data_IF_315709035716
#
_entry.id   IF_315709035716
#
_cell.length_a   1.000
_cell.length_b   1.000
_cell.length_c   1.000
_cell.angle_alpha   90.00
_cell.angle_beta   90.00
_cell.angle_gamma   90.00
#
_symmetry.space_group_name_H-M   'P 1'
#
loop_
_entity.id
_entity.type
_entity.pdbx_description
1 polymer ?
#
# COMPACT_ATOMS: atom_id res chain seq x y z
N UNK A 1 -20.77 38.02 -16.16
CA UNK A 1 -20.82 36.94 -17.67
C UNK A 1 -19.75 35.82 -18.27
N UNK A 2 -18.48 36.14 -17.41
CA UNK A 2 -17.40 34.95 -17.49
C UNK A 2 -18.17 33.84 -16.65
N UNK A 3 -18.77 34.02 -15.61
CA UNK A 3 -19.45 32.84 -14.68
C UNK A 3 -20.37 32.17 -15.36
N UNK A 4 -21.08 32.43 -16.22
CA UNK A 4 -22.14 31.99 -16.70
C UNK A 4 -21.53 30.83 -17.91
N UNK A 5 -20.25 31.50 -18.24
CA UNK A 5 -19.61 30.31 -19.97
C UNK A 5 -18.78 29.52 -18.44
N UNK A 6 -18.28 29.71 -17.62
CA UNK A 6 -17.59 28.61 -16.40
C UNK A 6 -18.65 27.25 -16.19
N UNK A 7 -20.08 27.71 -15.57
CA UNK A 7 -20.70 27.20 -15.71
C UNK A 7 -21.28 26.04 -16.59
N UNK A 8 -21.68 27.07 -17.68
CA UNK A 8 -21.70 26.27 -18.90
C UNK A 8 -20.92 25.03 -19.26
N UNK A 9 -19.67 25.53 -18.88
CA UNK A 9 -18.45 24.42 -19.53
C UNK A 9 -18.15 23.27 -18.72
N UNK A 10 -18.05 23.80 -16.73
CA UNK A 10 -18.57 22.58 -16.13
C UNK A 10 -19.42 21.60 -16.33
N UNK A 11 -20.83 22.18 -16.71
CA UNK A 11 -21.54 21.42 -16.96
C UNK A 11 -21.66 20.37 -18.30
N UNK A 12 -20.80 21.01 -19.47
CA UNK A 12 -20.45 20.19 -20.38
C UNK A 12 -19.39 19.07 -19.77
N UNK A 13 -18.35 19.29 -19.56
CA UNK A 13 -17.95 18.43 -18.81
C UNK A 13 -18.18 17.58 -18.09
N UNK A 14 -19.76 17.88 -17.07
CA UNK A 14 -20.09 16.74 -16.63
C UNK A 14 -20.92 16.01 -17.32
N UNK A 15 -21.90 16.15 -18.51
CA UNK A 15 -22.01 15.25 -19.53
C UNK A 15 -21.40 14.87 -20.27
N UNK A 16 -19.89 14.96 -20.02
CA UNK A 16 -18.97 14.16 -21.06
C UNK A 16 -18.72 14.85 -22.22
N UNK A 17 -19.51 15.41 -22.51
CA UNK A 17 -19.15 15.97 -23.78
C UNK A 17 -18.09 16.91 -24.27
N UNK A 18 -16.90 17.48 -22.94
CA UNK A 18 -15.64 18.14 -23.24
C UNK A 18 -15.02 17.13 -22.29
N UNK A 19 -13.41 16.85 -22.79
CA UNK A 19 -12.30 15.74 -22.09
C UNK A 19 -11.79 16.92 -20.99
N UNK A 20 -11.50 16.36 -19.72
CA UNK A 20 -10.91 17.42 -18.66
C UNK A 20 -9.70 18.18 -19.39
N UNK A 21 -9.02 17.52 -20.55
CA UNK A 21 -7.84 18.66 -20.59
C UNK A 21 -8.42 19.14 -21.70
N UNK A 22 -9.44 19.82 -22.54
CA UNK A 22 -9.71 20.95 -23.05
C UNK A 22 -10.09 21.81 -22.59
N UNK A 23 -10.90 21.22 -21.46
CA UNK A 23 -11.66 22.12 -20.38
C UNK A 23 -10.66 22.88 -19.19
N UNK A 24 -9.11 22.11 -19.23
CA UNK A 24 -8.16 23.18 -18.71
C UNK A 24 -7.21 24.13 -19.62
N UNK A 25 -6.96 23.33 -20.22
CA UNK A 25 -6.56 24.28 -21.75
C UNK A 25 -7.53 25.73 -21.69
N UNK A 26 -8.86 25.64 -21.99
CA UNK A 26 -9.58 26.66 -21.52
C UNK A 26 -9.74 27.76 -20.36
N UNK A 27 -9.38 27.10 -19.52
CA UNK A 27 -9.27 27.73 -18.07
C UNK A 27 -7.66 28.57 -17.55
N UNK A 28 -6.50 28.49 -18.71
CA UNK A 28 -5.62 28.58 -18.26
C UNK A 28 -5.05 30.06 -18.22
N UNK A 29 -6.22 31.03 -18.41
CA UNK A 29 -5.90 32.46 -18.03
C UNK A 29 -7.29 33.32 -16.93
N UNK A 30 -7.83 32.19 -16.94
CA UNK A 30 -9.45 33.08 -16.09
C UNK A 30 -8.90 32.84 -14.67
N UNK A 31 -8.95 34.23 -13.82
CA UNK A 31 -8.81 34.29 -12.43
C UNK A 31 -10.13 33.69 -12.02
N UNK A 32 -10.56 32.31 -11.35
CA UNK A 32 -11.62 32.18 -10.96
C UNK A 32 -11.38 32.28 -9.61
N UNK A 33 -13.08 32.63 -9.20
CA UNK A 33 -13.07 33.11 -7.86
C UNK A 33 -12.74 32.00 -7.05
N UNK A 34 -12.47 32.23 -5.36
CA UNK A 34 -12.35 30.89 -4.48
C UNK A 34 -13.19 30.40 -4.44
N UNK A 35 -14.51 31.02 -4.61
CA UNK A 35 -15.49 29.48 -4.43
C UNK A 35 -16.11 28.91 -5.43
N UNK A 36 -15.12 28.74 -6.83
CA UNK A 36 -15.53 28.09 -7.82
C UNK A 36 -14.06 27.21 -8.15
N UNK A 37 -12.86 27.77 -7.35
CA UNK A 37 -11.97 26.98 -7.01
C UNK A 37 -12.43 25.78 -6.00
N UNK A 38 -13.01 25.98 -5.00
CA UNK A 38 -13.28 25.20 -3.74
C UNK A 38 -14.14 24.25 -4.43
N UNK A 39 -15.26 24.29 -5.33
CA UNK A 39 -15.79 23.53 -5.54
C UNK A 39 -15.26 22.60 -6.72
N UNK A 40 -14.46 22.57 -7.53
CA UNK A 40 -13.67 22.07 -8.41
C UNK A 40 -12.69 21.00 -7.88
N UNK A 41 -11.93 21.30 -7.27
CA UNK A 41 -10.98 21.05 -5.75
C UNK A 41 -11.66 19.71 -4.62
N UNK A 42 -13.01 20.02 -4.51
CA UNK A 42 -13.83 19.34 -3.98
C UNK A 42 -14.39 18.11 -5.04
N UNK A 43 -14.59 18.61 -6.00
CA UNK A 43 -14.82 17.78 -7.14
C UNK A 43 -14.40 16.83 -8.21
N UNK A 44 -12.37 17.19 -7.70
CA UNK A 44 -11.40 16.37 -7.86
C UNK A 44 -10.74 14.86 -7.64
N UNK A 45 -11.69 14.85 -6.01
CA UNK A 45 -11.15 14.04 -5.11
C UNK A 45 -11.77 12.88 -4.69
N UNK A 46 -12.86 12.67 -5.05
CA UNK A 46 -13.95 11.49 -4.77
C UNK A 46 -14.63 11.10 -5.72
N UNK A 47 -13.67 10.58 -6.75
CA UNK A 47 -14.47 9.33 -7.66
C UNK A 47 -13.82 8.65 -7.14
N UNK A 48 -14.63 7.16 -7.24
CA UNK A 48 -14.12 5.92 -6.20
C UNK A 48 -13.51 4.74 -7.34
N UNK A 49 -12.65 4.79 -7.38
CA UNK A 49 -11.18 3.84 -8.22
C UNK A 49 -12.06 2.94 -8.97
N UNK A 50 -11.90 2.76 -9.85
CA UNK A 50 -12.15 1.18 -10.85
C UNK A 50 -11.62 -0.23 -10.35
N UNK A 51 -12.60 -1.25 -10.06
CA UNK A 51 -11.62 -2.21 -10.10
C UNK A 51 -10.36 -3.13 -10.26
N UNK A 52 -9.29 -3.07 -9.44
CA UNK A 52 -8.08 -3.33 -10.23
C UNK A 52 -6.81 -1.91 -10.44
N UNK A 53 -7.35 -0.82 -9.94
CA UNK A 53 -6.84 0.35 -9.87
C UNK A 53 -5.63 0.23 -8.49
N UNK A 54 -4.16 -0.03 -8.90
CA UNK A 54 -3.48 -0.13 -7.92
C UNK A 54 -3.01 1.15 -8.08
N UNK A 55 -3.53 2.20 -6.47
CA UNK A 55 -3.09 3.18 -6.52
C UNK A 55 -2.16 3.10 -4.87
N UNK A 56 -0.57 3.27 -5.75
CA UNK A 56 0.16 3.81 -5.30
C UNK A 56 -0.14 5.01 -4.33
N UNK A 57 -0.11 5.08 -3.23
CA UNK A 57 0.12 6.42 -2.33
C UNK A 57 1.67 6.42 -2.40
N UNK A 58 1.76 8.05 -2.91
CA UNK A 58 3.47 8.31 -3.01
C UNK A 58 3.49 8.79 -1.06
N UNK A 59 3.00 8.20 0.01
CA UNK A 59 3.91 8.23 1.02
C UNK A 59 5.32 7.99 0.62
N UNK A 60 6.11 8.79 0.57
CA UNK A 60 7.05 9.34 0.19
C UNK A 60 8.23 7.81 1.18
N UNK A 61 8.91 6.87 0.38
CA UNK A 61 9.28 5.84 0.90
C UNK A 61 10.58 6.00 2.11
N UNK A 62 10.19 6.09 3.57
CA UNK A 62 10.89 6.44 4.74
C UNK A 62 12.42 5.57 4.32
N UNK A 63 12.28 5.10 3.08
CA UNK A 63 13.63 3.93 2.41
C UNK A 63 15.24 4.68 2.12
N UNK A 64 14.77 6.28 2.26
CA UNK A 64 16.11 7.06 2.01
C UNK A 64 16.58 7.73 3.12
N UNK A 65 16.34 7.20 4.06
CA UNK A 65 16.62 7.73 5.40
C UNK A 65 18.07 6.54 5.92
N UNK A 66 18.65 7.44 6.58
CA UNK A 66 20.43 7.15 6.91
C UNK A 66 20.12 6.31 7.66
N UNK A 67 19.22 6.43 8.62
CA UNK A 67 18.61 5.76 9.92
C UNK A 67 18.53 3.80 8.89
N UNK A 68 17.88 3.70 8.20
CA UNK A 68 17.28 2.53 7.23
C UNK A 68 18.45 1.62 7.23
N UNK A 69 19.66 2.50 6.55
CA UNK A 69 21.06 2.05 6.05
C UNK A 69 21.64 1.48 7.09
N UNK A 70 21.56 2.38 8.33
CA UNK A 70 22.62 2.08 9.22
C UNK A 70 21.80 0.75 10.21
N UNK A 71 20.67 0.98 10.09
CA UNK A 71 19.90 -0.78 10.55
C UNK A 71 20.45 -1.63 9.82
N UNK A 72 20.42 -1.88 8.62
CA UNK A 72 20.44 -2.73 7.55
C UNK A 72 22.30 -3.24 7.93
N UNK A 73 23.07 -2.10 7.51
CA UNK A 73 24.39 -2.91 8.14
C UNK A 73 24.60 -3.38 9.51
N UNK A 74 23.78 -2.96 10.49
CA UNK A 74 24.43 -3.70 11.56
C UNK A 74 23.35 -4.53 11.61
N UNK A 75 22.46 -4.79 11.35
CA UNK A 75 21.67 -6.09 11.17
C UNK A 75 22.56 -7.21 10.48
N UNK A 76 22.85 -6.89 9.39
CA UNK A 76 23.79 -7.61 8.34
C UNK A 76 25.42 -8.00 9.16
N UNK A 77 26.28 -6.87 10.26
CA UNK A 77 27.30 -7.46 10.83
C UNK A 77 26.74 -8.81 12.28
N UNK A 78 25.72 -8.31 12.87
CA UNK A 78 25.62 -9.34 13.49
C UNK A 78 25.32 -10.46 12.82
N UNK A 79 24.13 -10.45 11.73
CA UNK A 79 23.46 -11.87 11.99
C UNK A 79 24.94 -12.49 11.24
N UNK A 80 25.66 -12.23 10.59
CA UNK A 80 27.13 -12.52 10.18
C UNK A 80 27.79 -13.65 11.29
N UNK A 81 27.93 -12.08 12.41
CA UNK A 81 28.89 -12.47 13.85
C UNK A 81 27.77 -13.65 14.54
N UNK A 82 26.61 -13.72 14.71
CA UNK A 82 25.86 -15.11 15.06
C UNK A 82 26.02 -16.44 14.58
N UNK A 83 25.56 -16.45 13.22
CA UNK A 83 25.97 -17.29 12.52
C UNK A 83 27.34 -17.97 11.86
N UNK A 84 28.45 -16.97 12.31
CA UNK A 84 29.62 -17.43 12.11
C UNK A 84 30.30 -18.29 13.06
N UNK A 85 30.06 -17.65 14.67
CA UNK A 85 30.00 -17.81 16.38
C UNK A 85 29.54 -18.99 16.05
N UNK A 86 27.81 -19.62 15.51
CA UNK A 86 27.11 -20.75 15.50
C UNK A 86 27.77 -21.59 14.92
N UNK A 87 28.69 -21.99 13.72
CA UNK A 87 29.57 -22.43 12.86
C UNK A 87 30.57 -22.70 13.17
N UNK A 88 31.24 -22.01 14.08
CA UNK A 88 32.39 -22.24 14.40
C UNK A 88 32.25 -22.85 16.14
N UNK A 89 31.12 -22.66 16.62
CA UNK A 89 30.60 -23.44 17.98
C UNK A 89 30.84 -24.63 17.87
N UNK A 90 29.73 -24.93 16.89
CA UNK A 90 29.23 -26.45 15.98
C UNK A 90 30.42 -27.20 15.89
N UNK A 91 31.74 -26.72 14.93
CA UNK A 91 32.84 -27.07 14.42
C UNK A 91 33.21 -27.56 16.24
N UNK A 92 33.42 -26.40 17.37
CA UNK A 92 34.28 -27.08 18.66
C UNK A 92 33.82 -27.31 19.60
N UNK A 93 32.55 -28.13 19.18
CA UNK A 93 31.31 -28.81 20.02
C UNK A 93 30.95 -28.36 21.40
N UNK A 94 30.73 -27.13 21.56
CA UNK A 94 30.21 -26.04 22.13
C UNK A 94 28.15 -27.03 22.64
N UNK A 95 28.71 -26.48 24.32
CA UNK A 95 26.87 -26.98 24.76
C UNK A 95 26.08 -26.46 24.01
N UNK A 96 24.69 -27.77 23.95
CA UNK A 96 23.74 -27.12 22.83
C UNK A 96 22.86 -25.85 23.53
N UNK A 97 22.78 -25.48 24.35
CA UNK A 97 22.31 -24.37 25.39
C UNK A 97 22.80 -23.18 24.47
N UNK A 98 23.97 -22.98 24.43
CA UNK A 98 24.93 -21.51 24.25
C UNK A 98 24.64 -21.81 22.59
N UNK A 99 24.48 -22.97 21.70
CA UNK A 99 24.30 -22.98 20.52
C UNK A 99 23.07 -22.65 19.88
N UNK A 100 22.18 -23.22 20.70
CA UNK A 100 20.50 -22.59 20.53
C UNK A 100 20.38 -21.40 20.72
N UNK A 101 21.00 -20.71 21.21
CA UNK A 101 21.14 -19.35 21.82
C UNK A 101 21.38 -18.11 20.59
N UNK A 102 22.79 -19.37 19.68
CA UNK A 102 23.07 -18.18 18.39
C UNK A 102 22.60 -18.03 17.43
N UNK A 103 21.63 -19.59 17.41
CA UNK A 103 20.70 -19.84 16.70
C UNK A 103 19.40 -18.68 16.56
N UNK A 104 18.90 -18.86 18.18
CA UNK A 104 17.95 -17.99 18.20
C UNK A 104 18.22 -16.45 18.01
N UNK A 105 19.38 -15.75 18.11
CA UNK A 105 19.82 -14.53 18.28
C UNK A 105 20.18 -14.01 16.36
N UNK A 106 20.34 -15.26 15.30
CA UNK A 106 20.54 -15.30 14.16
C UNK A 106 19.07 -15.05 13.80
N UNK A 107 18.08 -15.96 14.05
CA UNK A 107 16.74 -15.42 13.86
C UNK A 107 16.37 -14.56 13.96
N UNK A 108 16.31 -14.13 15.37
CA UNK A 108 15.83 -12.15 15.98
C UNK A 108 16.31 -11.72 14.97
N UNK A 109 17.66 -11.06 14.65
CA UNK A 109 17.84 -10.62 13.92
C UNK A 109 17.75 -10.22 12.63
N UNK A 110 17.62 -11.81 11.89
CA UNK A 110 17.32 -11.75 10.54
C UNK A 110 15.49 -11.51 10.39
N UNK A 111 14.46 -11.63 11.52
CA UNK A 111 13.69 -11.21 11.68
C UNK A 111 13.35 -9.79 12.20
N UNK A 112 14.15 -8.89 12.63
CA UNK A 112 14.10 -7.52 12.61
C UNK A 112 14.55 -6.69 11.45
N UNK A 113 15.41 -7.30 10.72
CA UNK A 113 16.10 -6.93 9.47
C UNK A 113 14.78 -6.75 8.26
N UNK A 114 13.71 -7.90 8.56
CA UNK A 114 12.83 -8.25 7.63
C UNK A 114 11.46 -7.24 7.81
N UNK A 115 11.21 -7.09 9.27
CA UNK A 115 10.48 -6.14 9.46
C UNK A 115 10.59 -4.47 9.06
N UNK A 116 12.07 -4.28 9.30
CA UNK A 116 12.57 -2.92 8.85
C UNK A 116 12.39 -2.82 7.44
N UNK A 117 12.60 -3.79 6.80
CA UNK A 117 12.79 -4.07 4.87
C UNK A 117 11.22 -4.08 4.79
N UNK A 118 10.32 -4.60 5.22
CA UNK A 118 8.78 -4.18 5.41
C UNK A 118 8.07 -3.34 5.55
N UNK A 119 8.48 -2.59 6.24
CA UNK A 119 8.21 -1.53 6.89
C UNK A 119 8.40 0.16 6.45
N UNK A 120 10.00 0.08 5.57
CA UNK A 120 10.21 1.30 5.33
C UNK A 120 11.16 0.95 4.37
N UNK A 121 11.01 0.12 3.30
CA UNK A 121 12.10 -0.16 2.43
C UNK A 121 10.85 -0.77 1.09
N UNK A 122 10.01 -1.35 1.25
CA UNK A 122 8.97 -2.20 0.55
C UNK A 122 8.03 -0.94 0.32
N UNK A 123 7.46 -0.57 -1.09
CA UNK A 123 6.89 0.08 -1.27
C UNK A 123 5.68 0.03 -0.69
N UNK A 124 5.03 1.15 -0.23
CA UNK A 124 2.84 0.21 0.66
C UNK A 124 2.70 0.48 -0.72
N UNK A 125 1.47 -0.77 -1.15
CA UNK A 125 0.90 -0.51 -2.39
C UNK A 125 -0.68 -1.13 -1.71
N UNK A 126 -1.77 0.00 -1.74
CA UNK A 126 -2.84 -0.46 -1.83
C UNK A 126 -3.63 -0.63 -2.82
N UNK A 127 -4.20 -1.87 -2.83
CA UNK A 127 -5.05 -2.74 -3.92
C UNK A 127 -6.18 -2.83 -3.49
N UNK A 128 -7.13 -1.81 -4.59
CA UNK A 128 -8.77 -1.88 -4.04
C UNK A 128 -9.62 -3.07 -4.31
N UNK A 129 -9.49 -3.83 -3.54
CA UNK A 129 -9.91 -5.30 -3.79
C UNK A 129 -11.44 -5.13 -3.73
N UNK A 130 -12.84 -4.79 -4.53
CA UNK A 130 -13.88 -5.61 -4.53
C UNK A 130 -13.98 -6.83 -4.41
N UNK A 131 -14.92 -6.91 -3.25
CA UNK A 131 -15.90 -8.40 -2.90
C UNK A 131 -16.12 -8.18 -3.89
N UNK A 132 -16.26 -9.50 -4.86
CA UNK A 132 -17.31 -10.17 -5.62
C UNK A 132 -18.77 -10.93 -4.60
N UNK A 133 -19.56 -9.95 -5.05
CA UNK A 133 -21.24 -10.46 -4.30
C UNK A 133 -20.98 -12.10 -4.58
N UNK A 134 -20.85 -12.79 -3.28
CA UNK A 134 -20.71 -14.07 -3.37
C UNK A 134 -22.19 -14.65 -4.29
N UNK A 135 -22.41 -15.17 -5.11
CA UNK A 135 -23.87 -15.44 -5.12
C UNK A 135 -24.26 -16.59 -4.12
N UNK A 136 -25.22 -16.07 -2.88
CA UNK A 136 -25.75 -17.22 -2.20
C UNK A 136 -26.94 -17.85 -2.93
N UNK A 137 -26.90 -18.99 -3.29
CA UNK A 137 -27.71 -19.71 -3.99
C UNK A 137 -29.19 -19.55 -3.15
N UNK A 138 -30.36 -19.23 -3.16
CA UNK A 138 -31.21 -19.82 -2.18
C UNK A 138 -31.28 -21.05 -1.28
N UNK A 139 -30.71 -21.35 -0.53
CA UNK A 139 -30.69 -22.56 0.65
C UNK A 139 -31.93 -23.20 0.21
N UNK A 140 -31.92 -24.42 -0.58
CA UNK A 140 -32.27 -25.52 -0.67
C UNK A 140 -33.07 -25.65 0.15
N UNK A 141 -34.59 -25.55 0.09
CA UNK A 141 -35.25 -26.00 1.25
C UNK A 141 -35.64 -27.75 1.55
N UNK A 142 -35.34 -28.28 0.25
CA UNK A 142 -34.85 -29.87 0.59
C UNK A 142 -33.83 -30.39 0.19
N UNK A 143 -32.72 -29.86 0.78
CA UNK A 143 -31.44 -30.25 0.73
C UNK A 143 -31.06 -30.69 2.14
N UNK A 144 -31.99 -30.66 3.28
CA UNK A 144 -31.57 -31.39 4.68
C UNK A 144 -31.74 -32.93 4.19
N UNK A 145 -31.06 -34.03 4.58
CA UNK A 145 -30.81 -35.34 4.57
C UNK A 145 -30.78 -35.41 6.20
N UNK A 146 -31.62 -36.20 6.96
CA UNK A 146 -31.51 -36.61 8.46
C UNK A 146 -30.53 -38.06 8.00
N UNK A 147 -29.29 -38.13 8.25
CA UNK A 147 -28.51 -39.59 8.71
C UNK A 147 -29.29 -39.99 9.90
N UNK A 148 -29.40 -41.09 9.81
CA UNK A 148 -29.87 -41.66 11.04
C UNK A 148 -28.32 -42.34 11.70
N UNK A 149 -27.93 -42.84 13.06
CA UNK A 149 -26.99 -42.84 13.08
C UNK A 149 -26.95 -44.44 13.38
#
# INVERSE_FOLDING_TARGET
MNDDLVLKLLKQVKSGEVSIIDARSALEGIELSEDNYLSAVDHGVFNEPDAGTIVRSSLSPAGDSIMVVLVGLWGLIWTLFWAGSLSYGLYNHWDQQLLSLFLAMTLTTLIIMGIVYLRFVMPDIVIIKHRRNKYITPNDSEGWKKYEV
#
